data_IF_676010190097
#
_entry.id   IF_676010190097
#
_cell.length_a   1.000
_cell.length_b   1.000
_cell.length_c   1.000
_cell.angle_alpha   90.00
_cell.angle_beta   90.00
_cell.angle_gamma   90.00
#
_symmetry.space_group_name_H-M   'P 1'
#
loop_
_entity.id
_entity.type
_entity.pdbx_description
1 polymer ?
#
# COMPACT_ATOMS: atom_id res chain seq x y z
N UNK A 1 -8.22 9.88 15.49
CA UNK A 1 -7.10 8.98 14.67
C UNK A 1 -5.54 9.30 15.42
N UNK A 2 -4.76 8.59 16.11
CA UNK A 2 -3.72 9.27 16.16
C UNK A 2 -2.97 8.67 14.85
N UNK A 3 -2.47 10.17 14.05
CA UNK A 3 -1.48 9.81 12.61
C UNK A 3 -0.47 9.32 13.08
N UNK A 4 0.18 8.15 12.39
CA UNK A 4 1.74 7.87 11.94
C UNK A 4 2.49 8.90 11.80
N UNK A 5 4.21 9.08 12.26
CA UNK A 5 4.82 10.44 11.68
C UNK A 5 4.29 10.87 9.99
N UNK A 6 4.28 12.36 10.02
CA UNK A 6 4.42 12.81 8.18
C UNK A 6 4.72 12.49 7.43
N UNK A 7 6.41 12.54 7.86
CA UNK A 7 7.41 11.78 6.90
C UNK A 7 7.29 10.08 6.55
N UNK A 8 6.95 9.64 7.68
CA UNK A 8 7.02 8.35 7.07
C UNK A 8 6.10 7.89 6.05
N UNK A 9 4.54 8.17 6.44
CA UNK A 9 3.73 8.78 5.36
C UNK A 9 4.00 8.74 4.01
N UNK A 10 4.71 9.89 3.93
CA UNK A 10 4.92 10.36 2.44
C UNK A 10 5.89 10.02 1.83
N UNK A 11 6.81 8.63 2.66
CA UNK A 11 8.30 7.58 2.06
C UNK A 11 7.18 6.89 1.34
N UNK A 12 6.47 6.23 2.32
CA UNK A 12 4.79 5.43 1.21
C UNK A 12 4.01 6.29 0.07
N UNK A 13 3.62 6.80 0.12
CA UNK A 13 3.12 7.44 -0.85
C UNK A 13 4.06 7.26 -2.12
N UNK A 14 4.89 7.52 -1.85
CA UNK A 14 6.22 8.29 -3.16
C UNK A 14 6.53 7.14 -3.75
N UNK A 15 7.10 5.79 -2.34
CA UNK A 15 7.21 4.71 -2.83
C UNK A 15 6.43 3.69 -3.65
N UNK A 16 5.28 3.47 -2.82
CA UNK A 16 4.12 2.77 -3.77
C UNK A 16 3.58 3.18 -4.28
N UNK A 17 3.43 4.54 -5.31
CA UNK A 17 3.00 5.03 -6.30
C UNK A 17 4.33 4.99 -7.56
N UNK A 18 5.64 4.67 -6.99
CA UNK A 18 6.42 4.72 -8.19
C UNK A 18 6.53 3.27 -8.03
N UNK A 19 6.07 2.05 -7.30
CA UNK A 19 5.91 0.84 -8.02
C UNK A 19 4.59 0.85 -8.90
N UNK A 20 3.77 1.74 -8.44
CA UNK A 20 2.38 1.32 -9.70
C UNK A 20 2.50 1.77 -11.04
N UNK A 21 3.42 3.18 -11.08
CA UNK A 21 3.62 3.67 -11.99
C UNK A 21 4.62 2.53 -12.93
N UNK A 22 5.58 2.47 -12.52
CA UNK A 22 6.73 0.66 -12.91
C UNK A 22 5.44 -0.55 -13.55
N UNK A 23 4.48 -1.14 -13.00
CA UNK A 23 4.14 -1.80 -12.84
C UNK A 23 3.09 -1.99 -14.17
N UNK A 24 2.55 -0.28 -14.53
CA UNK A 24 1.09 -0.10 -15.23
C UNK A 24 1.91 0.80 -16.22
N UNK A 25 3.01 1.00 -16.40
CA UNK A 25 3.87 1.85 -17.31
C UNK A 25 2.98 3.53 -17.54
N UNK A 26 2.61 4.02 -16.39
CA UNK A 26 2.05 5.23 -15.65
C UNK A 26 2.64 6.43 -15.70
N UNK A 27 2.54 7.64 -15.63
CA UNK A 27 3.36 8.84 -15.23
C UNK A 27 3.45 8.57 -13.12
N UNK A 28 4.33 8.89 -12.82
CA UNK A 28 4.38 9.31 -11.19
C UNK A 28 2.96 9.80 -11.20
N UNK A 29 2.45 10.63 -11.38
CA UNK A 29 1.23 11.49 -11.07
C UNK A 29 -0.16 10.91 -10.98
N UNK A 30 0.36 10.02 -12.39
CA UNK A 30 -1.06 9.24 -12.56
C UNK A 30 -1.48 8.14 -11.43
N UNK A 31 -0.13 7.65 -11.05
CA UNK A 31 0.18 6.57 -10.47
C UNK A 31 -0.22 6.67 -8.60
N UNK A 32 0.13 8.03 -8.30
CA UNK A 32 -0.20 8.82 -7.52
C UNK A 32 -1.92 8.79 -6.96
N UNK A 33 -2.10 9.66 -8.22
CA UNK A 33 -3.98 9.78 -8.05
C UNK A 33 -4.72 8.05 -8.24
N UNK A 34 -3.91 6.95 -8.36
CA UNK A 34 -4.70 6.23 -8.05
C UNK A 34 -4.45 5.21 -6.35
N UNK A 35 -3.08 5.46 -6.05
CA UNK A 35 -2.74 5.08 -4.61
C UNK A 35 -3.78 6.22 -3.67
N UNK A 36 -3.91 6.88 -3.72
CA UNK A 36 -3.93 8.06 -2.90
C UNK A 36 -5.67 7.34 -2.22
N UNK A 37 -6.34 7.45 -3.02
CA UNK A 37 -8.32 7.06 -2.66
C UNK A 37 -8.25 5.61 -2.54
N UNK A 38 -7.14 4.58 -2.38
CA UNK A 38 -7.03 3.19 -2.11
C UNK A 38 -7.61 3.16 -0.80
N UNK A 39 -7.94 1.96 -0.47
CA UNK A 39 -8.58 1.32 0.72
C UNK A 39 -6.88 0.64 1.58
N UNK A 40 -6.08 0.33 0.63
CA UNK A 40 -4.82 -0.23 1.34
C UNK A 40 -4.23 1.27 1.45
N UNK A 41 -4.34 2.37 0.99
CA UNK A 41 -3.68 3.88 1.47
C UNK A 41 -4.09 4.07 2.87
N UNK A 42 -5.62 3.71 2.83
CA UNK A 42 -6.46 4.34 4.40
C UNK A 42 -5.88 3.67 4.92
N UNK A 43 -5.80 2.01 5.21
CA UNK A 43 -5.63 1.23 5.76
C UNK A 43 -3.97 1.44 6.44
N UNK A 44 -3.05 1.91 5.95
CA UNK A 44 -1.70 2.52 6.14
C UNK A 44 -1.69 3.81 7.13
N UNK A 45 -2.78 4.52 6.92
CA UNK A 45 -3.00 5.72 7.88
C UNK A 45 -3.58 5.31 9.37
N UNK A 46 -4.02 4.29 9.31
CA UNK A 46 -4.61 3.43 10.65
C UNK A 46 -3.62 3.19 11.32
N UNK A 47 -3.23 3.71 12.59
CA UNK A 47 -1.89 3.76 13.57
C UNK A 47 -2.25 2.02 14.40
N UNK A 48 -3.40 1.85 14.19
CA UNK A 48 -4.08 0.70 14.51
C UNK A 48 -3.86 -0.82 13.93
N UNK A 49 -3.31 -0.57 12.88
CA UNK A 49 -2.69 -1.56 12.09
C UNK A 49 -1.76 -1.71 11.73
N UNK A 50 -0.83 -0.48 12.44
CA UNK A 50 0.80 -0.64 12.29
C UNK A 50 1.37 -0.91 11.26
N UNK A 51 0.88 -0.49 10.11
CA UNK A 51 1.27 -0.78 8.52
C UNK A 51 3.10 -0.58 8.05
N UNK A 52 3.63 0.66 9.02
CA UNK A 52 4.54 1.30 8.58
C UNK A 52 5.82 0.08 8.81
N UNK A 53 5.57 -1.08 9.59
CA UNK A 53 6.44 -2.20 9.68
C UNK A 53 6.78 -2.92 8.64
N UNK A 54 5.53 -2.68 7.58
CA UNK A 54 6.00 -3.60 6.22
C UNK A 54 6.79 -3.02 5.37
N UNK A 55 7.56 -3.53 4.54
CA UNK A 55 8.20 -2.57 3.07
C UNK A 55 6.96 -2.06 2.33
N UNK A 56 7.55 -1.23 1.36
CA UNK A 56 6.54 -0.39 0.83
C UNK A 56 6.25 -1.48 -0.43
N UNK A 57 6.97 -2.54 -0.46
CA UNK A 57 6.78 -3.62 -1.27
C UNK A 57 5.70 -4.30 -1.19
N UNK A 58 5.18 -4.95 0.23
CA UNK A 58 4.52 -5.21 0.94
C UNK A 58 3.17 -4.49 0.78
N UNK A 59 3.32 -3.35 0.95
CA UNK A 59 2.12 -2.35 0.74
C UNK A 59 1.80 -2.68 -0.70
N UNK A 60 2.53 -2.29 -1.34
CA UNK A 60 2.14 -2.64 -3.09
C UNK A 60 1.71 -3.77 -3.48
N UNK A 61 2.44 -5.21 -3.12
CA UNK A 61 1.30 -6.21 -2.92
C UNK A 61 0.22 -6.35 -2.78
N UNK A 62 -0.80 -5.64 -1.13
CA UNK A 62 -1.44 -5.39 -0.61
C UNK A 62 -2.46 -4.78 -2.15
N UNK A 63 -2.31 -3.35 -2.73
CA UNK A 63 -3.17 -2.94 -3.48
C UNK A 63 -3.19 -3.58 -4.45
N UNK A 64 -2.00 -4.18 -5.43
CA UNK A 64 -2.76 -5.36 -6.43
C UNK A 64 -3.64 -6.47 -5.96
N UNK A 65 -3.21 -6.68 -4.69
CA UNK A 65 -4.70 -7.74 -4.00
C UNK A 65 -5.81 -6.55 -4.44
N UNK A 66 -6.03 -5.90 -3.81
CA UNK A 66 -7.56 -4.77 -3.81
C UNK A 66 -7.45 -4.21 -5.00
N UNK A 67 -6.56 -4.39 -6.22
CA UNK A 67 -7.07 -4.16 -7.92
C UNK A 67 -7.85 -5.52 -8.18
N UNK A 68 -7.05 -6.92 -7.85
CA UNK A 68 -7.59 -7.78 -7.84
C UNK A 68 -9.35 -8.47 -7.66
N UNK A 69 -9.09 -8.06 -6.69
CA UNK A 69 -10.03 -8.71 -5.76
C UNK A 69 -10.92 -7.58 -4.84
N UNK A 70 -11.02 -6.51 -5.02
CA UNK A 70 -11.79 -5.48 -3.93
C UNK A 70 -11.12 -5.60 -2.62
N UNK A 71 -10.35 -6.18 -2.31
CA UNK A 71 -9.83 -6.05 -0.51
C UNK A 71 -8.42 -6.22 -0.29
N UNK A 72 -7.87 -5.45 0.24
CA UNK A 72 -6.07 -5.55 0.82
C UNK A 72 -5.93 -6.64 1.19
N UNK A 73 -6.93 -7.05 1.97
CA UNK A 73 -6.47 -8.14 3.22
C UNK A 73 -6.56 -9.52 2.70
N UNK A 74 -6.58 -9.32 0.95
CA UNK A 74 -6.08 -10.97 0.35
C UNK A 74 -5.02 -10.46 -0.20
N UNK A 75 -4.38 -9.69 0.58
CA UNK A 75 -2.62 -10.13 0.28
C UNK A 75 -1.74 -11.07 1.03
N UNK A 76 -1.17 -12.10 0.05
CA UNK A 76 -0.04 -13.43 0.83
C UNK A 76 0.39 -12.71 2.31
N UNK A 77 0.98 -11.64 2.28
CA UNK A 77 1.54 -10.99 3.60
C UNK A 77 0.53 -10.90 4.91
N UNK A 78 -0.84 -11.06 4.73
CA UNK A 78 -1.68 -11.17 5.67
C UNK A 78 -2.53 -12.60 6.44
N UNK A 79 -2.14 -13.20 5.05
CA UNK A 79 -2.72 -14.49 4.52
C UNK A 79 -1.29 -15.38 5.50
N UNK A 80 -1.13 -15.99 6.46
CA UNK A 80 -0.06 -16.33 6.99
C UNK A 80 0.50 -17.76 6.14
N UNK A 81 -0.04 -18.07 4.84
CA UNK A 81 0.25 -19.09 4.38
C UNK A 81 1.62 -19.21 3.56
N UNK A 82 2.37 -19.29 4.34
CA UNK A 82 3.77 -19.94 3.61
C UNK A 82 4.88 -19.90 4.37
N UNK A 83 5.33 -20.67 5.35
CA UNK A 83 5.96 -21.31 6.06
C UNK A 83 5.69 -22.45 6.57
N UNK A 84 5.49 -23.44 5.84
CA UNK A 84 5.85 -24.82 6.62
C UNK A 84 7.02 -25.56 5.84
#
# INVERSE_FOLDING_TARGET
MTETTPTIMQNFDSEVSRLIAESRGLDALEALRLFLPSETRLMLLDDNLKMWHFSPLAVFDMWENEQATGDPRNSLYLRGDEIA
#
